data_IF_546047202991
#
_entry.id   IF_546047202991
#
_cell.length_a   1.000
_cell.length_b   1.000
_cell.length_c   1.000
_cell.angle_alpha   90.00
_cell.angle_beta   90.00
_cell.angle_gamma   90.00
#
_symmetry.space_group_name_H-M   'P 1'
#
loop_
_entity.id
_entity.type
_entity.pdbx_description
1 polymer ?
#
# COMPACT_ATOMS: atom_id res chain seq x y z
N UNK A 1 -15.37 -19.16 15.07
CA UNK A 1 -15.67 -18.32 14.14
C UNK A 1 -14.96 -16.66 13.74
N UNK A 2 -15.26 -16.63 14.86
CA UNK A 2 -14.12 -15.15 15.46
C UNK A 2 -12.35 -14.99 15.07
N UNK A 3 -11.77 -16.00 15.26
CA UNK A 3 -10.27 -16.64 14.73
C UNK A 3 -10.33 -16.73 13.05
N UNK A 4 -11.46 -17.36 12.29
CA UNK A 4 -11.32 -16.81 10.87
C UNK A 4 -11.57 -15.53 10.05
N UNK A 5 -12.46 -14.69 10.49
CA UNK A 5 -12.68 -13.41 10.45
C UNK A 5 -11.29 -12.76 10.27
N UNK A 6 -10.47 -12.76 11.95
CA UNK A 6 -9.59 -11.77 12.31
C UNK A 6 -8.55 -11.97 11.34
N UNK A 7 -8.38 -13.67 10.85
CA UNK A 7 -7.14 -13.97 10.11
C UNK A 7 -7.65 -13.27 8.45
N UNK A 8 -8.99 -13.47 7.99
CA UNK A 8 -9.25 -12.66 6.74
C UNK A 8 -9.06 -10.70 6.73
N UNK A 9 -8.82 -10.70 8.26
CA UNK A 9 -8.57 -9.14 7.99
C UNK A 9 -7.47 -8.53 7.85
N UNK A 10 -6.53 -9.67 8.63
CA UNK A 10 -4.92 -8.99 8.67
C UNK A 10 -5.11 -9.49 7.38
N UNK A 11 -5.24 -10.32 6.17
CA UNK A 11 -5.07 -10.72 5.08
C UNK A 11 -5.75 -9.96 4.39
N UNK A 12 -6.80 -9.09 4.79
CA UNK A 12 -7.19 -8.08 3.84
C UNK A 12 -6.42 -6.28 3.89
N UNK A 13 -5.52 -6.68 4.73
CA UNK A 13 -4.74 -5.16 5.27
C UNK A 13 -3.88 -5.63 4.10
N UNK A 14 -3.47 -6.69 4.22
CA UNK A 14 -1.99 -7.00 3.06
C UNK A 14 -2.38 -6.86 1.79
N UNK A 15 -3.05 -8.68 1.26
CA UNK A 15 -3.36 -8.72 0.05
C UNK A 15 -5.01 -8.66 -0.49
N UNK A 16 -5.64 -7.25 -0.14
CA UNK A 16 -7.17 -7.38 -0.53
C UNK A 16 -7.06 -7.85 -1.69
N UNK A 17 -6.85 -8.34 -2.68
CA UNK A 17 -7.39 -9.26 -3.96
C UNK A 17 -7.66 -10.94 -3.77
N UNK A 18 -6.68 -11.33 -2.56
CA UNK A 18 -6.66 -12.67 -2.55
C UNK A 18 -7.68 -12.77 -1.52
N UNK A 19 -8.04 -12.17 -0.77
CA UNK A 19 -9.10 -12.62 0.48
C UNK A 19 -10.83 -12.80 0.28
N UNK A 20 -11.07 -11.88 -0.75
CA UNK A 20 -12.66 -12.88 -1.12
C UNK A 20 -12.47 -14.44 -1.68
N UNK A 21 -11.43 -14.32 -2.55
CA UNK A 21 -11.68 -16.20 -3.01
C UNK A 21 -10.89 -17.00 -1.33
N UNK A 22 -9.79 -16.52 -0.17
CA UNK A 22 -9.76 -17.21 0.49
C UNK A 22 -10.88 -17.60 1.44
N UNK A 23 -11.55 -16.30 1.75
CA UNK A 23 -12.71 -16.02 2.72
C UNK A 23 -13.61 -17.11 1.99
N UNK A 24 -13.90 -17.78 0.97
CA UNK A 24 -14.89 -18.62 0.37
C UNK A 24 -14.14 -20.08 0.71
N UNK A 25 -13.29 -20.34 0.32
CA UNK A 25 -12.36 -21.42 0.66
C UNK A 25 -12.31 -21.87 1.81
N UNK A 26 -12.47 -20.90 2.88
CA UNK A 26 -12.67 -21.54 4.39
C UNK A 26 -14.04 -21.58 4.56
N UNK A 27 -14.82 -21.22 3.63
CA UNK A 27 -16.22 -21.91 4.08
C UNK A 27 -17.14 -20.57 5.19
N UNK A 28 -16.35 -19.08 4.85
CA UNK A 28 -17.27 -18.16 5.27
C UNK A 28 -18.57 -17.39 4.72
N UNK A 29 -19.44 -17.27 5.46
CA UNK A 29 -20.85 -16.86 4.77
C UNK A 29 -20.06 -15.55 4.16
N UNK A 30 -20.84 -15.11 2.85
CA UNK A 30 -20.47 -14.15 2.16
C UNK A 30 -20.68 -13.03 2.70
N UNK A 31 -21.81 -12.48 3.28
CA UNK A 31 -21.58 -11.01 4.08
C UNK A 31 -20.50 -10.74 5.23
N UNK A 32 -20.19 -11.70 6.37
CA UNK A 32 -19.22 -11.67 6.44
C UNK A 32 -17.97 -11.77 5.81
N UNK A 33 -17.38 -12.22 4.87
CA UNK A 33 -16.36 -12.23 4.07
C UNK A 33 -16.28 -10.31 3.58
N UNK A 34 -17.21 -10.35 3.04
CA UNK A 34 -17.58 -8.74 2.53
C UNK A 34 -17.10 -7.34 3.52
N UNK A 35 -17.61 -7.80 4.78
CA UNK A 35 -17.35 -6.96 6.09
C UNK A 35 -15.94 -7.24 6.63
N UNK A 36 -15.66 -8.05 6.57
CA UNK A 36 -14.22 -8.50 7.04
C UNK A 36 -13.20 -7.69 5.65
N UNK A 37 -13.56 -7.81 4.27
CA UNK A 37 -12.30 -7.60 3.34
C UNK A 37 -12.45 -5.46 3.59
N UNK A 38 -13.83 -4.87 3.14
CA UNK A 38 -14.01 -3.72 3.30
C UNK A 38 -13.43 -2.97 5.17
N UNK A 39 -13.60 -3.68 5.78
CA UNK A 39 -13.02 -3.47 7.17
C UNK A 39 -11.76 -3.84 7.29
N UNK A 40 -11.22 -4.48 6.68
CA UNK A 40 -9.73 -4.91 6.84
C UNK A 40 -8.97 -3.98 6.01
N UNK A 41 -9.88 -3.94 4.60
CA UNK A 41 -8.80 -2.82 3.33
C UNK A 41 -8.80 -1.57 4.15
N UNK A 42 -9.74 -1.33 4.71
CA UNK A 42 -10.12 0.40 5.24
C UNK A 42 -8.95 0.60 6.36
N UNK A 43 -9.44 -0.13 6.94
CA UNK A 43 -8.23 -0.38 8.71
C UNK A 43 -6.97 -0.28 8.67
N UNK A 44 -6.89 -1.62 7.22
CA UNK A 44 -5.30 -1.74 7.24
C UNK A 44 -4.48 -0.51 6.54
N UNK A 45 -5.47 0.14 5.42
CA UNK A 45 -4.77 1.20 4.45
C UNK A 45 -4.79 2.47 5.76
N UNK A 46 -5.70 2.80 6.53
CA UNK A 46 -5.22 3.72 7.82
C UNK A 46 -4.07 3.11 8.48
N UNK A 47 -4.09 2.00 8.65
CA UNK A 47 -3.09 1.92 9.65
C UNK A 47 -1.40 1.94 9.05
N UNK A 48 -1.57 1.54 7.99
CA UNK A 48 -0.46 1.11 6.82
C UNK A 48 0.01 3.11 6.58
N UNK A 49 -1.15 4.06 6.38
CA UNK A 49 -0.62 5.01 5.87
C UNK A 49 -0.29 5.91 7.01
N UNK A 50 -0.64 6.20 8.53
CA UNK A 50 -0.12 7.09 9.30
C UNK A 50 0.86 6.06 9.80
N UNK A 51 1.02 4.79 10.05
CA UNK A 51 2.48 4.22 10.30
C UNK A 51 3.58 4.72 9.18
N UNK A 52 3.25 5.01 7.93
CA UNK A 52 4.19 5.43 7.00
C UNK A 52 4.46 6.86 7.16
N UNK A 53 4.00 7.98 7.72
CA UNK A 53 4.00 9.02 8.24
C UNK A 53 5.19 8.86 9.27
N UNK A 54 4.69 8.22 10.44
CA UNK A 54 5.72 8.20 11.46
C UNK A 54 6.94 7.65 11.02
N UNK A 55 7.07 6.48 10.64
CA UNK A 55 8.48 6.29 9.72
C UNK A 55 8.59 7.24 9.11
N UNK A 56 8.78 8.22 7.82
CA UNK A 56 8.96 8.91 7.32
C UNK A 56 9.50 10.13 7.91
N UNK A 57 8.52 10.07 9.22
CA UNK A 57 9.24 11.56 10.08
C UNK A 57 10.24 10.77 11.17
N UNK A 58 10.32 10.04 11.61
CA UNK A 58 11.53 9.12 12.10
C UNK A 58 12.59 8.99 11.52
N UNK A 59 12.65 8.59 10.61
CA UNK A 59 13.78 8.47 9.63
C UNK A 59 14.63 9.41 9.13
N UNK A 60 13.93 10.39 9.16
CA UNK A 60 14.63 12.26 8.88
C UNK A 60 14.92 12.46 10.19
N UNK A 61 14.96 12.20 11.52
CA UNK A 61 15.24 12.54 12.48
C UNK A 61 16.50 11.37 13.00
N UNK A 62 16.15 10.20 12.96
CA UNK A 62 16.88 8.61 13.07
C UNK A 62 17.97 8.89 12.17
N UNK A 63 18.03 9.02 10.69
CA UNK A 63 19.07 9.17 9.64
C UNK A 63 20.84 9.72 10.33
N UNK A 64 20.64 11.18 10.67
CA UNK A 64 21.77 11.85 10.77
C UNK A 64 22.18 11.07 12.17
N UNK A 65 21.89 10.95 12.94
CA UNK A 65 22.24 10.15 14.55
C UNK A 65 22.81 9.08 14.27
N UNK A 66 22.46 8.07 13.36
CA UNK A 66 22.73 6.85 12.80
C UNK A 66 23.87 7.11 12.12
N UNK A 67 24.00 8.30 11.18
CA UNK A 67 25.50 9.33 10.29
C UNK A 67 26.45 8.61 11.43
N UNK A 68 26.37 9.85 12.19
CA UNK A 68 27.34 10.10 13.02
C UNK A 68 27.96 9.18 13.73
N UNK A 69 27.24 7.72 14.02
CA UNK A 69 27.80 6.64 15.23
C UNK A 69 28.29 5.23 14.01
N UNK A 70 27.90 5.64 13.02
CA UNK A 70 29.24 4.86 11.72
C UNK A 70 30.37 4.78 12.19
N UNK A 71 31.05 3.34 11.90
CA UNK A 71 32.35 3.15 11.91
C UNK A 71 33.22 3.51 10.47
N UNK A 72 34.35 3.79 10.60
CA UNK A 72 35.11 4.32 9.28
C UNK A 72 35.33 3.59 7.84
N UNK A 73 35.37 2.11 8.51
CA UNK A 73 35.24 0.93 7.36
C UNK A 73 34.01 0.92 6.88
N UNK A 74 33.07 1.26 7.30
CA UNK A 74 31.71 1.24 6.48
C UNK A 74 31.35 2.93 6.09
N UNK A 75 31.95 3.53 6.24
CA UNK A 75 31.89 5.28 6.27
C UNK A 75 31.80 5.49 4.74
N UNK A 76 32.25 4.74 3.77
CA UNK A 76 32.55 5.05 2.25
C UNK A 76 31.27 4.76 1.25
N UNK A 77 30.41 3.09 2.17
CA UNK A 77 29.05 2.73 1.41
C UNK A 77 28.07 3.46 2.33
N UNK A 78 27.76 3.92 3.32
CA UNK A 78 26.72 4.69 4.34
C UNK A 78 26.82 6.06 3.87
N UNK A 79 27.89 7.14 3.79
CA UNK A 79 28.15 8.03 3.17
C UNK A 79 27.19 7.95 1.62
N UNK A 80 27.30 7.56 0.80
CA UNK A 80 26.17 7.16 -0.34
C UNK A 80 24.58 7.14 0.12
N UNK A 81 24.38 6.79 1.35
CA UNK A 81 23.22 7.19 2.04
C UNK A 81 22.69 8.68 2.81
N UNK A 82 24.19 8.40 3.61
CA UNK A 82 23.65 9.60 4.61
C UNK A 82 24.01 11.28 3.66
N UNK A 83 24.75 10.94 2.31
CA UNK A 83 24.99 12.25 1.43
C UNK A 83 24.17 12.71 0.74
N UNK A 84 22.76 11.96 0.21
CA UNK A 84 21.59 12.05 -0.09
C UNK A 84 20.88 13.61 0.35
N UNK A 85 21.17 14.38 1.61
CA UNK A 85 20.63 15.38 1.50
C UNK A 85 21.05 16.70 1.21
N UNK A 86 22.10 16.94 0.71
CA UNK A 86 22.60 17.89 -0.29
C UNK A 86 23.35 17.75 -1.60
N UNK A 87 23.09 16.87 -2.14
CA UNK A 87 23.44 16.62 -3.65
C UNK A 87 22.33 16.79 -4.21
N UNK A 88 21.96 17.30 -5.25
CA UNK A 88 20.97 17.88 -6.53
C UNK A 88 20.49 16.02 -6.40
N UNK A 89 19.67 15.50 -6.57
CA UNK A 89 19.67 13.91 -6.81
C UNK A 89 19.80 13.18 -8.09
N UNK A 90 21.45 13.03 -8.29
CA UNK A 90 21.63 12.36 -9.39
C UNK A 90 21.03 12.07 -10.06
N UNK A 91 20.33 12.34 -11.11
CA UNK A 91 19.27 11.79 -12.22
C UNK A 91 19.68 10.67 -12.76
N UNK A 92 19.97 9.51 -12.04
CA UNK A 92 20.16 8.20 -12.33
C UNK A 92 18.28 7.66 -12.65
N UNK A 93 18.61 8.13 -14.23
CA UNK A 93 17.24 7.54 -15.00
C UNK A 93 17.37 6.01 -15.23
N UNK A 94 16.98 5.29 -14.24
CA UNK A 94 16.97 4.05 -13.94
C UNK A 94 15.79 3.64 -14.95
N UNK A 95 15.48 2.46 -15.61
CA UNK A 95 14.18 2.62 -16.27
C UNK A 95 12.72 2.25 -15.38
N UNK A 96 12.92 1.69 -13.88
CA UNK A 96 11.83 1.36 -13.01
C UNK A 96 11.88 3.55 -12.64
N UNK A 97 12.93 4.38 -12.55
CA UNK A 97 12.07 5.13 -12.07
C UNK A 97 11.48 6.45 -13.28
N UNK A 98 12.02 5.93 -14.35
CA UNK A 98 11.64 6.59 -15.39
C UNK A 98 10.07 5.99 -15.50
N UNK A 99 9.80 5.15 -15.76
CA UNK A 99 7.89 4.26 -15.43
C UNK A 99 7.66 5.07 -14.47
N UNK A 100 8.00 5.06 -13.03
CA UNK A 100 7.70 5.84 -12.31
C UNK A 100 7.37 7.25 -12.00
N UNK A 101 7.98 8.13 -12.72
CA UNK A 101 7.96 9.31 -13.49
C UNK A 101 7.16 9.53 -14.41
N UNK A 102 7.04 8.66 -15.48
CA UNK A 102 6.23 8.46 -17.14
C UNK A 102 4.62 8.29 -16.04
N UNK A 103 4.54 6.90 -15.45
CA UNK A 103 2.92 6.96 -14.81
C UNK A 103 2.62 8.43 -14.05
N UNK A 104 3.61 8.62 -13.06
CA UNK A 104 2.96 10.52 -12.43
C UNK A 104 2.70 11.43 -13.42
N UNK A 105 3.77 11.73 -14.31
CA UNK A 105 3.30 12.26 -15.29
C UNK A 105 1.73 12.45 -16.09
N UNK A 106 1.89 10.91 -16.95
CA UNK A 106 0.79 10.88 -17.66
C UNK A 106 -0.51 10.69 -17.22
N UNK A 107 -0.52 9.71 -15.78
CA UNK A 107 -2.09 9.40 -15.28
C UNK A 107 -2.23 9.78 -13.88
N UNK A 108 -1.18 11.26 -13.14
CA UNK A 108 -1.46 11.96 -12.46
C UNK A 108 -1.76 11.42 -10.95
N UNK A 109 -2.58 11.86 -10.19
CA UNK A 109 -3.52 11.42 -8.65
C UNK A 109 -3.71 10.05 -9.01
N UNK A 110 -4.74 10.19 -10.41
CA UNK A 110 -6.11 8.95 -10.45
C UNK A 110 -5.43 8.28 -10.84
N UNK A 111 -4.13 7.86 -11.71
CA UNK A 111 -3.37 6.87 -12.00
C UNK A 111 -3.26 5.88 -10.89
N UNK A 112 -2.59 6.53 -9.61
CA UNK A 112 -1.92 6.06 -8.83
C UNK A 112 -3.60 5.25 -7.88
N UNK A 113 -4.74 6.05 -7.45
CA UNK A 113 -5.68 5.93 -7.13
C UNK A 113 -6.24 4.38 -7.70
N UNK A 114 -6.63 4.26 -9.02
CA UNK A 114 -7.35 3.50 -9.42
C UNK A 114 -6.09 2.37 -9.81
N UNK A 115 -5.14 2.11 -10.44
CA UNK A 115 -4.05 1.02 -10.22
C UNK A 115 -3.45 0.46 -8.72
N UNK A 116 -3.91 1.26 -7.43
CA UNK A 116 -3.30 1.01 -6.28
C UNK A 116 -3.90 -0.56 -5.91
N UNK A 117 -5.04 -0.45 -5.93
CA UNK A 117 -5.80 -1.53 -5.43
C UNK A 117 -6.05 -3.25 -6.26
N UNK A 118 -6.03 -2.75 -7.46
CA UNK A 118 -5.86 -3.68 -8.23
C UNK A 118 -3.81 -4.49 -8.96
N UNK A 119 -3.06 -3.61 -8.48
CA UNK A 119 -1.32 -3.76 -9.00
C UNK A 119 -0.33 -3.61 -7.75
N UNK A 120 -0.80 -2.92 -6.60
CA UNK A 120 -0.09 -2.45 -5.61
C UNK A 120 -1.23 -2.61 -4.07
N UNK A 121 -0.52 -4.19 -3.78
CA UNK A 121 -0.81 -4.37 -2.15
C UNK A 121 -1.19 -2.74 -1.34
N UNK A 122 -2.18 -2.99 -0.08
CA UNK A 122 -2.56 -1.91 0.50
C UNK A 122 -1.29 -1.23 1.14
N UNK A 123 -0.39 -1.73 1.82
CA UNK A 123 1.03 -1.47 2.46
C UNK A 123 1.36 0.27 1.43
N UNK A 124 2.11 -0.50 -0.01
CA UNK A 124 2.50 0.15 -0.36
C UNK A 124 1.74 1.17 -1.27
N UNK A 125 0.49 0.91 -1.26
CA UNK A 125 -0.37 2.03 -2.32
C UNK A 125 -0.47 3.09 -0.71
N UNK A 126 -0.93 2.67 0.43
CA UNK A 126 -0.78 3.75 1.71
C UNK A 126 0.79 4.66 1.83
N UNK A 127 2.36 3.58 1.55
CA UNK A 127 3.30 4.73 1.54
C UNK A 127 3.60 5.54 0.36
N UNK A 128 2.71 5.06 -0.78
CA UNK A 128 3.30 5.95 -2.11
C UNK A 128 2.02 7.25 -1.87
N UNK A 129 1.27 6.79 -1.19
CA UNK A 129 -0.03 7.90 -1.17
C UNK A 129 0.89 9.15 0.06
N UNK A 130 0.90 8.56 0.99
CA UNK A 130 1.69 9.65 1.64
C UNK A 130 3.22 10.25 1.04
N UNK A 131 3.96 9.39 0.86
CA UNK A 131 5.02 9.98 0.15
C UNK A 131 4.70 11.16 -0.81
N UNK A 132 3.89 11.10 -2.02
CA UNK A 132 3.88 11.68 -2.64
C UNK A 132 2.69 12.61 -3.10
N UNK A 133 1.36 12.44 -2.13
CA UNK A 133 0.48 13.26 -1.96
C UNK A 133 -0.36 13.73 -0.64
N UNK A 134 0.64 13.49 0.58
CA UNK A 134 0.48 13.95 1.81
C UNK A 134 0.22 15.40 1.76
N UNK A 135 0.15 16.38 1.00
CA UNK A 135 -0.01 17.44 1.27
C UNK A 135 -1.60 17.82 0.91
N UNK A 136 -2.07 16.58 0.09
CA UNK A 136 -3.81 16.59 -0.27
C UNK A 136 -4.25 15.84 1.14
N UNK A 137 -5.47 16.69 1.78
CA UNK A 137 -6.09 16.50 2.90
C UNK A 137 -7.32 15.45 2.04
N UNK A 138 -7.36 15.11 1.11
CA UNK A 138 -8.82 14.89 0.31
C UNK A 138 -7.90 13.10 -0.16
N UNK A 139 -6.85 12.95 0.41
CA UNK A 139 -6.48 11.85 -0.63
C UNK A 139 -6.88 10.62 0.47
N UNK A 140 -7.00 10.22 1.23
CA UNK A 140 -7.28 9.78 2.49
C UNK A 140 -8.50 9.02 1.93
N UNK A 141 -9.65 10.09 1.66
CA UNK A 141 -11.00 9.86 1.36
C UNK A 141 -11.10 9.19 0.06
N UNK A 142 -10.44 9.72 -1.12
CA UNK A 142 -10.00 9.28 -2.59
C UNK A 142 -9.56 7.55 -2.69
N UNK A 143 -8.45 7.22 -1.51
CA UNK A 143 -8.28 5.64 -1.66
C UNK A 143 -9.17 4.81 -0.93
N UNK A 144 -10.27 4.97 0.37
CA UNK A 144 -11.30 4.50 0.64
C UNK A 144 -12.17 4.61 -0.30
N UNK A 145 -12.73 5.16 -0.71
CA UNK A 145 -13.61 5.36 -2.09
C UNK A 145 -13.28 4.13 -2.84
N UNK A 146 -11.83 4.21 -3.17
CA UNK A 146 -11.59 3.23 -4.66
C UNK A 146 -11.19 1.48 -4.16
N UNK A 147 -10.84 2.09 -2.68
CA UNK A 147 -10.86 0.24 -2.10
C UNK A 147 -12.74 -0.22 -1.86
N UNK A 148 -13.17 0.64 -1.57
CA UNK A 148 -15.18 0.43 -1.33
C UNK A 148 -15.49 0.06 -3.00
N UNK A 149 -15.45 0.94 -4.09
CA UNK A 149 -15.60 0.33 -5.39
C UNK A 149 -15.12 -0.90 -6.08
N UNK A 150 -13.53 -1.07 -5.74
CA UNK A 150 -13.25 -2.00 -6.00
C UNK A 150 -13.43 -3.89 -5.21
N UNK A 151 -14.05 -3.24 -4.14
CA UNK A 151 -14.69 -4.29 -3.09
C UNK A 151 -15.68 -4.46 -4.11
N UNK A 152 -16.64 -4.09 -4.68
CA UNK A 152 -17.56 -3.85 -4.72
C UNK A 152 -17.70 -4.96 -6.26
N UNK A 153 -16.73 -4.09 -7.18
CA UNK A 153 -16.47 -5.02 -8.28
C UNK A 153 -15.91 -6.37 -8.11
N UNK A 154 -15.03 -7.11 -7.14
CA UNK A 154 -14.66 -8.21 -6.43
C UNK A 154 -15.72 -8.68 -6.19
N UNK A 155 -16.62 -8.27 -5.26
CA UNK A 155 -17.61 -9.11 -4.90
C UNK A 155 -18.60 -9.55 -6.46
N UNK A 156 -19.05 -7.89 -6.73
CA UNK A 156 -19.96 -8.86 -8.81
C UNK A 156 -19.16 -9.96 -9.40
N UNK A 157 -17.87 -10.19 -9.39
CA UNK A 157 -17.33 -11.16 -10.18
C UNK A 157 -17.37 -12.17 -9.61
N UNK A 158 -17.33 -12.58 -7.90
CA UNK A 158 -17.40 -13.88 -7.47
C UNK A 158 -18.65 -14.14 -7.64
N UNK A 159 -19.61 -13.34 -7.26
CA UNK A 159 -20.76 -13.82 -7.78
C UNK A 159 -21.53 -14.23 -9.23
N UNK A 160 -21.00 -13.31 -10.26
CA UNK A 160 -20.86 -13.86 -11.64
C UNK A 160 -20.41 -15.30 -11.70
N UNK A 161 -19.38 -15.54 -11.22
CA UNK A 161 -18.45 -16.83 -11.56
C UNK A 161 -18.56 -17.79 -10.73
N UNK A 162 -19.60 -17.96 -9.55
CA UNK A 162 -19.17 -19.07 -8.39
C UNK A 162 -19.19 -20.21 -9.11
N UNK A 163 -19.12 -21.22 -9.97
CA UNK A 163 -18.55 -22.17 -10.74
C UNK A 163 -17.09 -22.31 -11.04
N UNK A 164 -16.51 -21.19 -11.14
CA UNK A 164 -14.81 -21.32 -11.09
C UNK A 164 -14.03 -21.43 -9.52
N UNK A 165 -15.04 -21.23 -8.88
CA UNK A 165 -14.28 -21.18 -7.30
C UNK A 165 -15.25 -22.68 -6.45
N UNK A 166 -16.08 -23.09 -7.10
CA UNK A 166 -16.60 -24.16 -6.22
C UNK A 166 -16.30 -25.68 -6.86
N UNK A 167 -15.56 -26.02 -7.12
CA UNK A 167 -14.93 -27.30 -8.38
C UNK A 167 -14.20 -27.62 -7.36
#
# INVERSE_FOLDING_TARGET
MALKVLHIVILASVKYMLTLPYAMIIGMEYKYAILALLGGGIGGFLFFYYLSKRVLKGWRVLLPQICQRVPVGIKQRVQLFCSSKNKKPRKRFTRRKRFLVKIKTTYGLWGIIIATPFFLTIPVGAFLANKYYSRRKNIVFYMILSIVSWGMVYSGIILLFPRIFFQ
#
